data_IF_305006680368
#
_entry.id   IF_305006680368
#
_cell.length_a   1.000
_cell.length_b   1.000
_cell.length_c   1.000
_cell.angle_alpha   90.00
_cell.angle_beta   90.00
_cell.angle_gamma   90.00
#
_symmetry.space_group_name_H-M   'P 1'
#
loop_
_entity.id
_entity.type
_entity.pdbx_description
1 polymer ?
#
# COMPACT_ATOMS: atom_id res chain seq x y z
N UNK A 1 3.48 -3.72 17.33
CA UNK A 1 3.45 -5.58 17.78
C UNK A 1 4.53 -5.83 16.61
N UNK A 2 5.52 -6.91 16.53
CA UNK A 2 6.30 -7.32 15.40
C UNK A 2 6.08 -7.73 14.76
N UNK A 3 6.23 -7.85 13.39
CA UNK A 3 5.83 -8.87 12.17
C UNK A 3 6.70 -9.03 11.45
N UNK A 4 6.68 -10.27 10.85
CA UNK A 4 7.37 -11.55 10.08
C UNK A 4 7.32 -11.05 8.84
N UNK A 5 7.50 -10.37 7.58
CA UNK A 5 6.81 -10.92 6.04
C UNK A 5 7.52 -12.14 5.52
N UNK A 6 6.77 -12.69 4.42
CA UNK A 6 7.18 -13.44 3.63
C UNK A 6 6.57 -13.36 2.50
N UNK A 7 7.45 -13.48 1.47
CA UNK A 7 7.41 -12.78 -0.18
C UNK A 7 7.74 -13.92 -1.32
N UNK A 8 7.25 -14.89 -1.77
CA UNK A 8 7.48 -16.36 -2.15
C UNK A 8 8.00 -17.19 -1.68
N UNK A 9 8.22 -17.43 -0.58
CA UNK A 9 9.06 -18.03 0.62
C UNK A 9 8.25 -19.18 0.83
N UNK A 10 9.22 -20.44 0.24
CA UNK A 10 8.88 -21.68 0.60
C UNK A 10 8.75 -21.88 2.45
N UNK A 11 9.72 -21.43 3.15
CA UNK A 11 9.31 -21.39 4.48
C UNK A 11 8.70 -20.82 5.00
N UNK A 12 7.64 -20.00 4.74
CA UNK A 12 6.43 -19.33 4.85
C UNK A 12 5.39 -20.27 5.68
N UNK A 13 4.82 -19.66 6.86
CA UNK A 13 4.18 -20.13 7.57
C UNK A 13 2.86 -20.07 6.75
N UNK A 14 1.91 -21.37 7.47
CA UNK A 14 0.71 -21.45 6.84
C UNK A 14 -0.19 -20.30 7.56
N UNK A 15 -0.83 -19.61 6.49
CA UNK A 15 -2.17 -18.70 6.87
C UNK A 15 -2.95 -18.91 7.60
N UNK A 16 -3.81 -18.25 8.60
CA UNK A 16 -4.63 -18.68 9.33
C UNK A 16 -5.77 -17.10 9.10
N UNK A 17 -5.60 -16.23 8.51
CA UNK A 17 -6.27 -15.29 8.62
C UNK A 17 -6.40 -14.68 7.29
N UNK A 18 -7.40 -14.38 6.68
CA UNK A 18 -7.54 -12.86 5.57
C UNK A 18 -8.24 -11.62 6.24
N UNK A 19 -8.04 -10.56 5.99
CA UNK A 19 -8.47 -9.49 6.51
C UNK A 19 -8.24 -8.79 4.90
N UNK A 20 -9.33 -7.43 4.61
CA UNK A 20 -9.00 -6.58 3.54
C UNK A 20 -8.03 -5.57 4.19
N UNK A 21 -7.25 -5.64 3.23
CA UNK A 21 -6.71 -3.88 3.17
C UNK A 21 -6.48 -3.35 1.35
N UNK A 22 -6.56 -2.05 1.98
CA UNK A 22 -7.04 -1.15 0.98
C UNK A 22 -6.13 -0.01 0.56
N UNK A 23 -5.55 -0.32 -0.45
CA UNK A 23 -4.04 0.82 -0.98
C UNK A 23 -4.79 2.32 -1.71
N UNK A 24 -3.82 2.97 -1.53
CA UNK A 24 -4.20 4.13 -2.66
C UNK A 24 -3.13 4.46 -3.41
N UNK A 25 -3.07 4.48 -4.32
CA UNK A 25 -2.12 5.39 -5.37
C UNK A 25 -2.53 7.00 -6.15
N UNK A 26 -1.90 7.69 -5.07
CA UNK A 26 -2.32 9.03 -5.32
C UNK A 26 -1.21 9.77 -6.54
N UNK A 27 -2.05 10.01 -7.31
CA UNK A 27 -0.98 10.90 -8.76
C UNK A 27 -1.38 12.36 -8.66
N UNK A 28 -0.12 13.24 -8.12
CA UNK A 28 -0.23 14.71 -8.35
C UNK A 28 0.05 15.16 -10.27
N UNK A 29 -0.97 16.14 -10.13
CA UNK A 29 -0.86 16.72 -11.26
C UNK A 29 0.61 16.84 -12.33
N UNK A 30 1.78 16.19 -11.61
CA UNK A 30 3.00 16.40 -12.78
C UNK A 30 3.28 14.86 -12.69
N UNK A 31 2.36 13.94 -11.81
CA UNK A 31 2.55 12.94 -12.48
C UNK A 31 3.67 11.92 -11.47
N UNK A 32 3.52 12.10 -10.10
CA UNK A 32 4.63 11.86 -9.14
C UNK A 32 3.82 11.02 -8.49
N UNK A 33 3.93 10.21 -7.50
CA UNK A 33 3.45 8.81 -7.08
C UNK A 33 3.60 9.33 -5.28
N UNK A 34 2.97 9.23 -4.98
CA UNK A 34 2.75 9.25 -3.48
C UNK A 34 3.54 8.45 -2.63
N UNK A 35 4.28 8.33 -2.12
CA UNK A 35 5.19 7.22 -0.91
C UNK A 35 5.31 7.31 0.59
N UNK A 36 4.80 6.86 1.70
CA UNK A 36 5.87 6.25 2.66
C UNK A 36 6.48 5.61 2.74
N UNK A 37 8.25 6.28 3.81
CA UNK A 37 8.60 5.08 4.29
C UNK A 37 8.30 4.75 5.78
N UNK A 38 8.15 3.47 5.75
CA UNK A 38 7.48 2.05 6.85
C UNK A 38 8.88 2.51 7.72
N UNK A 39 8.59 2.92 9.34
CA UNK A 39 9.42 3.03 10.10
C UNK A 39 10.25 1.39 10.92
N UNK A 40 9.20 0.37 10.57
CA UNK A 40 9.36 -0.82 10.56
C UNK A 40 10.02 -1.61 9.85
N UNK A 41 10.83 -1.43 8.30
CA UNK A 41 11.03 -2.12 7.51
C UNK A 41 11.88 -1.01 6.91
N UNK A 42 11.59 0.36 6.94
CA UNK A 42 12.78 1.04 6.06
C UNK A 42 12.30 0.94 4.74
N UNK A 43 11.24 0.58 4.41
CA UNK A 43 10.39 0.29 3.03
C UNK A 43 9.73 1.29 2.55
N UNK A 44 9.64 1.77 1.59
CA UNK A 44 8.69 2.82 1.33
C UNK A 44 7.42 2.21 0.39
N UNK A 45 6.67 3.05 0.49
CA UNK A 45 5.34 1.84 -0.09
C UNK A 45 4.06 2.89 -0.49
N UNK A 46 3.15 2.31 -1.09
CA UNK A 46 1.69 3.01 -1.41
C UNK A 46 1.14 3.03 0.52
N UNK A 47 0.58 4.24 0.40
CA UNK A 47 -0.30 4.07 1.65
C UNK A 47 -1.96 3.13 1.68
N UNK A 48 -2.10 2.66 2.84
CA UNK A 48 -2.88 1.55 2.83
C UNK A 48 -3.14 1.06 4.07
N UNK A 49 -3.62 0.10 4.29
CA UNK A 49 -4.34 -0.75 5.77
C UNK A 49 -5.78 -1.42 5.72
N UNK A 50 -5.94 -2.04 6.96
CA UNK A 50 -6.70 -2.86 7.07
C UNK A 50 -8.28 -2.19 7.19
N UNK A 51 -9.25 -2.36 6.41
CA UNK A 51 -10.94 -1.97 6.65
C UNK A 51 -11.14 -2.19 8.26
N UNK A 52 -11.35 -1.09 8.59
CA UNK A 52 -12.52 -0.98 9.12
C UNK A 52 -14.02 -1.90 9.21
N UNK A 53 -14.50 -1.88 10.54
CA UNK A 53 -16.02 -2.61 10.06
C UNK A 53 -16.93 -0.99 9.86
N UNK A 54 -17.60 -0.88 8.88
CA UNK A 54 -18.37 -0.18 9.19
C UNK A 54 -18.26 1.18 7.72
N UNK A 55 -17.03 0.85 7.38
CA UNK A 55 -16.87 1.60 6.54
C UNK A 55 -16.52 0.64 5.10
N UNK A 56 -16.69 1.41 3.65
CA UNK A 56 -16.07 0.70 2.25
C UNK A 56 -14.76 0.39 2.28
N UNK A 57 -14.51 -0.27 0.96
CA UNK A 57 -13.09 -0.48 0.40
C UNK A 57 -12.65 1.04 -0.01
N UNK A 58 -13.18 1.99 -0.17
CA UNK A 58 -12.63 2.67 -1.42
C UNK A 58 -12.63 3.93 0.21
N UNK A 59 -13.44 3.92 1.08
CA UNK A 59 -12.94 4.88 2.28
C UNK A 59 -11.84 4.75 2.87
N UNK A 60 -12.07 3.46 3.18
CA UNK A 60 -10.43 2.77 3.89
C UNK A 60 -9.43 3.53 3.39
N UNK A 61 -9.44 2.57 2.17
CA UNK A 61 -8.10 3.45 1.31
C UNK A 61 -7.86 5.27 1.44
N UNK A 62 -8.78 5.81 1.27
CA UNK A 62 -8.62 7.40 1.75
C UNK A 62 -8.11 7.99 3.23
N UNK A 63 -8.75 7.17 3.83
CA UNK A 63 -8.49 7.26 5.60
C UNK A 63 -6.86 6.79 5.36
N UNK A 64 -7.00 5.71 5.31
CA UNK A 64 -5.21 5.08 5.50
C UNK A 64 -4.24 5.93 5.10
N UNK A 65 -4.86 6.76 3.89
CA UNK A 65 -3.42 7.63 2.97
C UNK A 65 -3.11 9.11 4.05
N UNK A 66 -4.94 9.34 4.23
CA UNK A 66 -4.51 10.78 5.19
C UNK A 66 -4.26 10.99 6.36
N UNK A 67 -4.24 9.54 7.24
CA UNK A 67 -3.97 8.96 8.51
C UNK A 67 -1.93 8.57 8.46
N UNK A 68 -1.55 7.80 6.94
CA UNK A 68 -0.12 7.76 7.06
C UNK A 68 0.63 8.65 5.98
N UNK A 69 0.00 9.75 5.60
CA UNK A 69 0.42 10.54 4.94
C UNK A 69 0.49 12.18 5.08
N UNK A 70 -0.73 12.50 5.66
CA UNK A 70 -1.53 13.30 5.61
C UNK A 70 -2.03 14.34 4.54
N UNK A 71 -2.08 13.22 3.10
CA UNK A 71 -2.52 14.12 2.14
C UNK A 71 -3.96 13.57 2.17
N UNK A 72 -5.03 14.12 1.96
CA UNK A 72 -6.62 13.96 1.64
C UNK A 72 -6.62 13.88 0.05
N UNK A 73 -7.15 12.87 0.08
CA UNK A 73 -7.11 12.59 -1.59
C UNK A 73 -8.76 12.24 -1.85
N UNK A 74 -8.94 12.25 -3.42
CA UNK A 74 -9.98 11.15 -3.79
C UNK A 74 -9.76 10.53 -4.59
N UNK A 75 -11.36 9.35 -4.70
CA UNK A 75 -10.58 8.03 -5.51
C UNK A 75 -11.21 8.75 -6.84
N UNK A 76 -10.67 7.98 -8.21
CA UNK A 76 -10.44 8.50 -9.14
C UNK A 76 -10.65 7.41 -10.34
N UNK A 77 -10.15 5.78 -9.55
CA UNK A 77 -10.01 4.90 -10.30
C UNK A 77 -9.53 3.72 -9.52
N UNK A 78 -9.16 2.43 -10.23
CA UNK A 78 -9.19 1.56 -9.16
C UNK A 78 -8.01 0.74 -10.08
N UNK A 79 -6.54 0.16 -9.37
CA UNK A 79 -5.75 -0.63 -9.74
C UNK A 79 -5.81 -1.99 -9.96
N UNK A 80 -6.22 -2.36 -8.84
CA UNK A 80 -6.70 -3.93 -8.71
C UNK A 80 -6.81 -4.49 -7.69
N UNK A 81 -6.96 -6.15 -7.63
CA UNK A 81 -6.95 -6.81 -6.86
C UNK A 81 -6.17 -7.72 -6.40
N UNK A 82 -4.98 -7.60 -5.56
CA UNK A 82 -3.61 -8.35 -4.98
C UNK A 82 -4.11 -9.19 -3.88
N UNK A 83 -3.85 -10.15 -4.57
CA UNK A 83 -4.22 -11.47 -3.54
C UNK A 83 -3.15 -12.71 -3.41
N UNK A 84 -1.97 -12.61 -3.76
CA UNK A 84 -0.99 -13.50 -4.03
C UNK A 84 -1.13 -14.46 -2.63
N UNK A 85 -0.99 -15.66 -2.53
CA UNK A 85 -1.32 -16.93 -1.69
C UNK A 85 -0.24 -16.98 -1.14
N UNK A 86 1.07 -16.40 -1.89
CA UNK A 86 2.37 -16.46 -0.73
C UNK A 86 3.08 -14.55 -1.10
N UNK A 87 2.39 -14.07 -0.60
CA UNK A 87 2.33 -13.33 -0.03
C UNK A 87 2.10 -12.83 1.75
N UNK A 88 3.10 -13.84 2.73
CA UNK A 88 2.33 -13.58 4.52
C UNK A 88 2.87 -12.61 5.19
N UNK A 89 1.93 -11.93 5.83
CA UNK A 89 2.42 -11.62 7.09
C UNK A 89 2.29 -12.38 8.45
N UNK A 90 3.05 -12.79 9.10
CA UNK A 90 3.51 -13.22 10.36
C UNK A 90 3.28 -12.42 11.53
N UNK A 91 2.38 -12.02 12.42
CA UNK A 91 2.26 -11.35 13.83
C UNK A 91 2.87 -12.20 14.98
N UNK A 92 3.35 -11.60 15.87
CA UNK A 92 3.97 -12.07 17.51
C UNK A 92 2.64 -12.38 17.94
N UNK A 93 1.37 -12.35 17.84
CA UNK A 93 0.25 -12.56 18.82
C UNK A 93 -0.36 -14.28 18.01
N UNK A 94 0.33 -14.69 17.00
CA UNK A 94 -0.54 -15.50 16.39
C UNK A 94 -0.67 -15.44 15.06
N UNK A 95 -1.12 -14.63 14.98
CA UNK A 95 -2.33 -13.92 13.69
C UNK A 95 -1.09 -14.25 12.36
N UNK A 96 -1.52 -15.29 11.41
CA UNK A 96 -0.74 -15.25 10.09
C UNK A 96 -1.51 -14.87 9.10
N UNK A 97 -1.45 -13.75 8.64
CA UNK A 97 -2.29 -13.42 7.09
C UNK A 97 -1.97 -13.91 6.05
N UNK A 98 -3.20 -13.79 5.13
CA UNK A 98 -2.45 -13.90 3.33
C UNK A 98 -2.74 -12.16 3.06
N UNK A 99 -1.99 -12.08 2.59
CA UNK A 99 -2.26 -10.53 1.82
C UNK A 99 -3.69 -10.58 0.97
N UNK A 100 -4.47 -9.62 1.22
CA UNK A 100 -5.48 -9.30 0.85
C UNK A 100 -5.49 -7.86 0.40
N UNK A 101 -5.58 -7.24 -0.84
CA UNK A 101 -5.25 -5.59 -1.21
C UNK A 101 -6.17 -5.37 -2.37
N UNK A 102 -6.98 -4.45 -1.98
CA UNK A 102 -7.39 -4.04 -3.32
C UNK A 102 -6.82 -2.34 -3.07
N UNK A 103 -6.32 -1.65 -4.72
CA UNK A 103 -5.65 -0.72 -4.64
C UNK A 103 -6.35 0.27 -5.75
N UNK A 104 -6.68 1.22 -5.63
CA UNK A 104 -7.35 2.31 -5.63
C UNK A 104 -6.09 3.60 -6.33
N UNK A 105 -6.69 4.28 -7.66
CA UNK A 105 -6.08 5.14 -7.80
C UNK A 105 -6.91 6.54 -7.26
N UNK A 106 -6.21 7.88 -7.22
CA UNK A 106 -6.88 8.67 -6.71
C UNK A 106 -5.75 10.60 -7.02
N UNK A 107 -6.07 11.30 -6.27
CA UNK A 107 -5.83 12.46 -6.70
C UNK A 107 -5.63 12.93 -5.25
N UNK A 108 -4.65 13.85 -4.80
CA UNK A 108 -4.67 14.84 -3.98
C UNK A 108 -5.49 16.15 -4.25
N UNK A 109 -6.36 16.05 -2.74
CA UNK A 109 -7.51 17.43 -3.33
C UNK A 109 -7.30 18.19 -1.61
N UNK A 110 -6.37 17.90 -0.85
CA UNK A 110 -5.70 19.13 0.26
C UNK A 110 -4.97 17.92 1.05
N UNK A 111 -4.52 18.68 1.85
CA UNK A 111 -3.84 18.36 3.09
C UNK A 111 -1.83 18.63 2.50
N UNK A 112 -0.76 18.25 3.25
CA UNK A 112 0.10 18.53 2.92
C UNK A 112 1.29 17.11 3.49
N UNK A 113 2.18 16.84 2.49
CA UNK A 113 3.14 15.52 3.06
C UNK A 113 3.56 15.54 4.66
N UNK A 114 2.93 14.86 5.45
CA UNK A 114 3.38 14.88 7.17
C UNK A 114 4.06 13.69 7.39
N UNK A 115 4.97 13.39 7.89
CA UNK A 115 5.16 12.22 9.21
C UNK A 115 4.97 11.92 10.33
N UNK A 116 4.69 10.44 10.86
CA UNK A 116 3.55 10.59 11.39
C UNK A 116 4.56 9.22 12.55
N UNK A 117 4.15 8.28 13.52
CA UNK A 117 4.57 7.10 14.29
C UNK A 117 4.83 6.03 13.46
N UNK A 118 4.50 5.91 12.44
CA UNK A 118 4.09 4.89 11.38
C UNK A 118 5.37 5.01 10.38
N UNK A 119 5.00 6.53 9.57
CA UNK A 119 6.10 6.94 8.64
C UNK A 119 7.23 7.88 9.10
N UNK A 120 8.43 7.70 8.42
CA UNK A 120 9.52 8.71 8.52
C UNK A 120 9.84 9.55 7.58
N UNK A 121 9.26 9.51 6.31
CA UNK A 121 9.22 10.08 5.26
C UNK A 121 7.81 9.74 4.52
N UNK A 122 7.72 10.92 3.79
CA UNK A 122 6.23 11.14 2.93
C UNK A 122 6.70 12.07 1.54
N UNK A 123 6.30 11.44 0.92
CA UNK A 123 7.54 12.08 -0.82
C UNK A 123 6.23 12.14 -1.74
N UNK A 124 5.83 12.85 -2.83
CA UNK A 124 5.52 12.44 -4.17
C UNK A 124 6.90 12.24 -4.68
N UNK A 125 7.00 11.27 -5.72
CA UNK A 125 8.23 10.91 -5.83
C UNK A 125 7.66 10.68 -7.80
N UNK A 126 8.66 11.24 -8.49
CA UNK A 126 8.58 10.86 -10.40
C UNK A 126 8.71 9.60 -10.57
N UNK A 127 7.85 8.92 -11.36
CA UNK A 127 8.45 7.69 -12.41
C UNK A 127 9.73 7.55 -12.45
N UNK A 128 10.48 8.18 -12.80
CA UNK A 128 11.54 7.72 -13.20
C UNK A 128 13.03 7.92 -11.77
N UNK A 129 12.71 8.48 -11.01
CA UNK A 129 13.11 8.35 -9.74
C UNK A 129 12.82 7.43 -9.01
N UNK A 130 12.01 6.20 -8.94
CA UNK A 130 11.84 5.12 -7.95
C UNK A 130 12.50 4.14 -7.76
N UNK A 131 13.61 4.21 -9.04
CA UNK A 131 14.88 3.13 -8.82
C UNK A 131 15.68 3.57 -7.72
N UNK A 132 15.91 4.78 -7.11
CA UNK A 132 16.58 5.40 -6.11
C UNK A 132 16.00 5.06 -4.79
N UNK A 133 14.78 3.97 -4.95
CA UNK A 133 14.08 4.13 -3.60
C UNK A 133 13.89 2.74 -3.40
N UNK A 134 14.20 2.25 -1.89
CA UNK A 134 13.88 0.97 -1.72
C UNK A 134 12.24 0.63 -1.31
N UNK A 135 12.02 -0.37 -2.51
CA UNK A 135 10.15 -0.68 -2.72
C UNK A 135 10.35 -1.91 -2.28
N UNK A 136 9.06 -2.22 -1.70
CA UNK A 136 9.21 -3.76 -1.74
C UNK A 136 8.37 -4.45 -2.79
N UNK A 137 8.96 -5.38 -3.70
CA UNK A 137 8.22 -6.07 -4.74
C UNK A 137 7.00 -6.21 -5.02
N UNK A 138 5.95 -6.41 -4.27
CA UNK A 138 4.82 -6.15 -3.83
C UNK A 138 3.79 -4.61 -4.70
N UNK A 139 4.79 -3.80 -4.05
CA UNK A 139 4.42 -2.50 -4.58
C UNK A 139 5.08 -1.95 -5.31
N UNK A 140 6.22 -2.32 -5.95
CA UNK A 140 6.78 -2.52 -7.41
C UNK A 140 5.29 -2.97 -8.38
N UNK A 141 5.05 -4.03 -8.06
CA UNK A 141 4.33 -4.71 -9.21
C UNK A 141 3.16 -3.73 -9.01
N UNK A 142 2.45 -3.54 -8.10
CA UNK A 142 1.00 -1.80 -8.13
C UNK A 142 1.59 -0.99 -8.84
N UNK A 143 2.52 -0.33 -8.79
CA UNK A 143 3.35 1.26 -9.40
C UNK A 143 3.58 0.51 -10.83
N UNK A 144 4.20 -0.61 -10.92
CA UNK A 144 4.24 -0.97 -12.12
C UNK A 144 2.93 -1.41 -13.08
N UNK A 145 2.53 -1.95 -12.72
CA UNK A 145 0.55 -1.68 -13.67
C UNK A 145 0.50 -0.56 -13.88
N UNK A 146 0.19 0.34 -12.76
CA UNK A 146 -0.13 1.25 -13.38
C UNK A 146 0.39 2.51 -14.32
N UNK A 147 1.84 2.30 -14.20
CA UNK A 147 2.86 3.34 -15.03
C UNK A 147 2.67 2.36 -16.64
N UNK A 148 2.39 0.88 -16.69
CA UNK A 148 2.30 0.33 -17.94
C UNK A 148 0.71 0.33 -18.40
N UNK A 149 -0.23 0.75 -17.65
CA UNK A 149 -1.85 1.04 -17.89
C UNK A 149 -1.95 -0.68 -18.20
N UNK A 150 -1.43 -1.28 -17.51
CA UNK A 150 -2.17 -2.80 -17.51
C UNK A 150 -3.16 -2.75 -16.23
N UNK A 151 -4.22 -2.15 -16.25
CA UNK A 151 -5.05 -2.67 -15.20
C UNK A 151 -6.43 -2.45 -15.60
N UNK A 152 -7.48 -2.70 -14.74
CA UNK A 152 -7.49 -3.30 -13.25
C UNK A 152 -6.55 -4.81 -13.79
N UNK A 153 -6.00 -4.68 -13.00
CA UNK A 153 -5.27 -6.11 -12.22
C UNK A 153 -6.01 -6.87 -11.46
N UNK A 154 -6.38 -8.42 -11.92
CA UNK A 154 -7.49 -9.40 -11.67
C UNK A 154 -6.77 -10.41 -10.96
N UNK A 155 -6.10 -10.74 -9.88
CA UNK A 155 -5.31 -11.49 -9.79
C UNK A 155 -5.19 -11.68 -7.69
#
# INVERSE_FOLDING_TARGET
MGRTEYYNDPQAPKANTLIPANNLLVVDDNGAILLQRRRDTGQWALPGGAQDIGETAAQCAVRECQEETGIIAEVTGFLGVYTNPHHIVAYTDGEIRQQYENTYIGRPVGGEPTINDEADGVRYIQPSDLDQYDIHPSMRQQIGDYLAGTYPYLG
#
